data_IF_671978063419
#
_entry.id   IF_671978063419
#
_cell.length_a   1.000
_cell.length_b   1.000
_cell.length_c   1.000
_cell.angle_alpha   90.00
_cell.angle_beta   90.00
_cell.angle_gamma   90.00
#
_symmetry.space_group_name_H-M   'P 1'
#
loop_
_entity.id
_entity.type
_entity.pdbx_description
1 polymer ?
#
# COMPACT_ATOMS: atom_id res chain seq x y z
N UNK A 1 3.87 13.48 8.97
CA UNK A 1 2.82 13.11 8.27
C UNK A 1 3.47 12.38 7.50
N UNK A 2 2.76 11.06 7.06
CA UNK A 2 3.27 9.79 6.09
C UNK A 2 2.34 9.66 4.91
N UNK A 3 3.09 9.82 3.98
CA UNK A 3 2.36 9.53 2.74
C UNK A 3 1.63 8.18 2.65
N UNK A 4 0.14 7.59 2.22
CA UNK A 4 0.18 6.19 2.30
C UNK A 4 -0.85 6.07 0.64
N UNK A 5 -0.17 4.85 -0.05
CA UNK A 5 -0.56 5.31 -1.57
C UNK A 5 -1.10 3.62 -1.65
N UNK A 6 -2.60 3.22 -2.15
CA UNK A 6 -3.31 2.32 -2.10
C UNK A 6 -3.26 1.75 -3.49
N UNK A 7 -3.01 0.64 -3.94
CA UNK A 7 -2.62 0.00 -5.12
C UNK A 7 -3.92 -1.38 -5.25
N UNK A 8 -4.55 -1.93 -3.84
CA UNK A 8 -4.88 -2.92 -3.82
C UNK A 8 -3.98 -4.31 -3.22
N UNK A 9 -4.10 -5.40 -3.85
CA UNK A 9 -3.51 -6.51 -3.59
C UNK A 9 -4.74 -7.10 -2.35
N UNK A 10 -4.38 -8.34 -1.60
CA UNK A 10 -4.97 -9.07 -0.53
C UNK A 10 -5.15 -7.83 0.74
N UNK A 11 -4.28 -7.35 1.00
CA UNK A 11 -3.82 -6.10 2.03
C UNK A 11 -5.20 -5.23 1.94
N UNK A 12 -5.75 -5.11 0.77
CA UNK A 12 -6.64 -3.75 0.32
C UNK A 12 -7.75 -4.75 -0.13
N UNK A 13 -8.05 -5.97 -0.07
CA UNK A 13 -8.94 -6.94 -0.40
C UNK A 13 -10.34 -7.07 0.65
N UNK A 14 -11.45 -7.51 0.35
CA UNK A 14 -12.42 -8.58 1.25
C UNK A 14 -12.42 -9.99 0.50
N UNK A 15 -13.29 -10.79 1.40
CA UNK A 15 -13.66 -12.31 0.85
C UNK A 15 -15.36 -12.28 0.68
N UNK A 16 -15.71 -12.37 -0.48
CA UNK A 16 -16.97 -12.53 -0.82
C UNK A 16 -17.07 -13.89 -1.79
N UNK A 17 -18.18 -14.37 -1.12
CA UNK A 17 -18.50 -15.67 -2.16
C UNK A 17 -17.44 -16.81 -2.15
N UNK A 18 -16.67 -16.60 -1.00
CA UNK A 18 -15.30 -17.66 -1.10
C UNK A 18 -14.05 -16.94 -2.10
N UNK A 19 -14.11 -15.86 -2.67
CA UNK A 19 -12.66 -15.24 -3.56
C UNK A 19 -12.91 -14.24 -3.23
N UNK A 20 -11.76 -13.66 -3.29
CA UNK A 20 -10.77 -12.30 -2.79
C UNK A 20 -10.58 -11.60 -3.67
N UNK A 21 -11.67 -10.34 -3.79
CA UNK A 21 -11.90 -9.04 -4.16
C UNK A 21 -11.24 -7.80 -3.48
N UNK A 22 -10.86 -7.01 -4.71
CA UNK A 22 -10.41 -6.06 -3.93
C UNK A 22 -11.42 -5.12 -3.56
N UNK A 23 -11.37 -4.59 -2.55
CA UNK A 23 -12.79 -3.20 -1.87
C UNK A 23 -12.22 -2.59 -1.04
N UNK A 24 -12.77 -1.44 -1.87
CA UNK A 24 -11.99 -0.15 -1.18
C UNK A 24 -12.09 0.37 -0.07
N UNK A 25 -12.97 -0.32 0.95
CA UNK A 25 -12.90 0.23 2.61
C UNK A 25 -12.15 -0.70 3.17
N UNK A 26 -11.49 -1.91 2.57
CA UNK A 26 -10.19 -2.28 3.36
C UNK A 26 -9.20 -1.13 3.72
N UNK A 27 -8.42 -0.25 2.63
CA UNK A 27 -7.92 0.50 3.17
C UNK A 27 -8.22 1.40 4.53
N UNK A 28 -9.61 1.97 4.21
CA UNK A 28 -9.68 2.64 5.53
C UNK A 28 -9.89 2.11 6.98
N UNK A 29 -10.19 0.83 6.68
CA UNK A 29 -9.83 -0.80 7.96
C UNK A 29 -8.68 -0.85 8.31
N UNK A 30 -7.54 -0.71 7.07
CA UNK A 30 -6.40 -0.81 7.80
C UNK A 30 -6.12 0.45 8.67
N UNK A 31 -6.14 1.86 8.02
CA UNK A 31 -6.13 2.79 8.84
C UNK A 31 -6.39 3.27 10.75
N UNK A 32 -7.95 2.66 10.41
CA UNK A 32 -8.45 2.44 11.82
C UNK A 32 -8.23 1.43 12.42
N UNK A 33 -7.49 0.08 12.31
CA UNK A 33 -6.90 -0.70 13.01
C UNK A 33 -5.42 -0.68 13.14
N UNK A 34 -4.79 0.60 12.90
CA UNK A 34 -3.56 0.99 13.01
C UNK A 34 -3.98 1.93 14.04
N UNK A 35 -4.90 2.94 14.17
CA UNK A 35 -4.56 4.11 14.99
C UNK A 35 -5.59 3.39 16.12
N UNK A 36 -6.33 2.69 16.14
CA UNK A 36 -6.85 2.18 17.52
C UNK A 36 -5.69 1.39 18.14
N UNK A 37 -4.19 0.77 17.36
CA UNK A 37 -3.38 0.14 18.06
C UNK A 37 -2.47 0.87 18.71
N UNK A 38 -2.05 2.52 18.19
CA UNK A 38 -0.85 3.20 18.21
C UNK A 38 -1.49 4.59 18.60
N UNK A 39 -2.47 4.90 18.27
CA UNK A 39 -2.98 6.26 18.36
C UNK A 39 -2.71 7.34 16.95
N UNK A 40 -1.74 7.06 16.25
CA UNK A 40 -1.58 7.74 15.38
C UNK A 40 -2.30 7.85 14.43
N UNK A 41 -2.39 9.21 13.89
CA UNK A 41 -3.28 9.19 12.41
C UNK A 41 -3.13 10.33 11.57
N UNK A 42 -1.56 10.80 11.44
CA UNK A 42 -1.11 11.61 10.46
C UNK A 42 -1.13 11.33 9.44
N UNK A 43 -1.60 10.64 8.57
CA UNK A 43 -1.88 10.11 6.95
C UNK A 43 -2.24 11.12 6.20
N UNK A 44 -1.74 11.15 4.62
CA UNK A 44 -1.96 11.63 3.82
C UNK A 44 -2.35 10.46 2.93
N UNK A 45 -3.64 10.38 2.11
CA UNK A 45 -3.30 8.97 0.98
C UNK A 45 -3.84 9.53 -0.29
N UNK A 46 -3.47 8.28 -0.87
CA UNK A 46 -4.25 8.15 -2.45
C UNK A 46 -4.07 6.44 -2.93
N UNK A 47 -5.27 6.52 -3.95
CA UNK A 47 -5.75 5.05 -4.40
C UNK A 47 -5.65 5.79 -5.77
N UNK A 48 -4.50 5.55 -6.56
CA UNK A 48 -4.49 5.96 -8.20
C UNK A 48 -5.03 4.51 -8.73
N UNK A 49 -5.10 3.52 -8.40
CA UNK A 49 -5.51 1.98 -8.74
C UNK A 49 -5.90 1.15 -7.71
N UNK A 50 -6.97 -0.02 -8.46
CA UNK A 50 -7.18 -0.82 -7.53
C UNK A 50 -6.94 -2.35 -8.09
N UNK A 51 -5.90 -2.95 -7.99
CA UNK A 51 -5.57 -4.05 -8.84
C UNK A 51 -5.06 -5.28 -7.67
N UNK A 52 -5.81 -6.55 -8.18
CA UNK A 52 -5.21 -7.57 -7.63
C UNK A 52 -3.49 -7.77 -8.37
N UNK A 53 -2.63 -7.95 -7.78
CA UNK A 53 -1.01 -7.83 -8.27
C UNK A 53 -0.90 -8.93 -9.65
N UNK A 54 -1.73 -9.75 -9.55
CA UNK A 54 -1.25 -10.98 -10.82
C UNK A 54 -1.54 -10.26 -11.94
N UNK A 55 -2.71 -9.20 -11.76
CA UNK A 55 -3.00 -8.62 -13.08
C UNK A 55 -2.37 -7.44 -13.12
N UNK A 56 -1.04 -7.19 -12.31
CA UNK A 56 -0.68 -5.58 -12.99
C UNK A 56 -0.14 -5.89 -14.13
N UNK A 57 0.16 -4.32 -14.72
CA UNK A 57 0.68 -4.10 -16.23
C UNK A 57 1.84 -3.11 -15.85
N UNK A 58 2.27 -3.44 -17.73
CA UNK A 58 3.00 -2.22 -17.68
C UNK A 58 2.94 -0.41 -17.06
N UNK A 59 1.99 -0.30 -17.84
CA UNK A 59 1.16 0.74 -17.13
C UNK A 59 0.60 1.16 -16.10
N UNK A 60 0.30 0.28 -15.29
CA UNK A 60 -0.10 0.56 -13.76
C UNK A 60 1.02 0.89 -13.06
N UNK A 61 2.25 0.38 -13.67
CA UNK A 61 3.75 0.81 -12.74
C UNK A 61 3.98 2.53 -12.96
N UNK A 62 3.34 2.74 -13.91
CA UNK A 62 3.70 4.73 -14.44
C UNK A 62 2.85 5.15 -13.59
N UNK A 63 1.51 4.75 -13.68
CA UNK A 63 0.21 4.86 -12.36
C UNK A 63 1.12 5.28 -10.85
N UNK A 64 1.52 4.07 -10.44
CA UNK A 64 2.19 3.92 -9.17
C UNK A 64 2.70 5.46 -9.08
N UNK A 65 4.17 5.21 -9.95
CA UNK A 65 5.32 6.36 -10.59
C UNK A 65 4.77 7.88 -9.66
N UNK A 66 3.75 7.92 -11.16
CA UNK A 66 2.94 8.82 -10.47
C UNK A 66 2.40 9.52 -9.59
N UNK A 67 1.79 8.64 -8.94
CA UNK A 67 1.57 9.01 -7.63
C UNK A 67 2.46 8.92 -6.47
N UNK A 68 3.66 7.98 -6.25
CA UNK A 68 4.80 8.49 -5.65
C UNK A 68 4.95 10.02 -5.61
N UNK A 69 5.18 9.77 -6.80
CA UNK A 69 5.87 11.47 -7.15
C UNK A 69 4.62 12.94 -6.34
N UNK A 70 3.86 12.76 -6.90
CA UNK A 70 2.48 13.36 -6.57
C UNK A 70 2.68 13.27 -5.06
N UNK A 71 3.20 12.60 -4.33
CA UNK A 71 3.04 12.37 -2.76
C UNK A 71 4.02 13.11 -2.75
N UNK A 72 5.35 13.01 -3.02
CA UNK A 72 6.38 13.72 -2.49
C UNK A 72 6.24 15.38 -2.40
N UNK A 73 5.78 15.80 -3.51
CA UNK A 73 6.21 17.22 -3.48
C UNK A 73 4.36 17.94 -2.46
N UNK A 74 4.09 16.90 -1.99
CA UNK A 74 3.09 17.13 -0.95
C UNK A 74 4.17 16.98 0.76
N UNK A 75 4.82 17.30 0.59
CA UNK A 75 6.26 17.52 1.54
C UNK A 75 6.19 16.54 2.88
N UNK A 76 5.89 15.11 2.54
CA UNK A 76 5.23 13.83 3.29
C UNK A 76 7.03 13.48 3.99
N UNK A 77 7.13 12.77 4.86
CA UNK A 77 8.38 12.27 5.94
C UNK A 77 8.55 11.02 5.12
N UNK A 78 7.71 10.07 4.56
CA UNK A 78 8.08 9.32 4.08
C UNK A 78 6.82 8.50 3.35
N UNK A 79 6.77 7.85 2.21
CA UNK A 79 5.92 6.60 1.59
C UNK A 79 5.77 4.98 1.99
N UNK A 80 4.11 4.80 2.25
CA UNK A 80 3.98 3.27 2.38
C UNK A 80 3.10 3.02 1.44
N UNK A 81 3.26 2.29 0.30
CA UNK A 81 2.63 1.81 -0.68
C UNK A 81 2.22 0.04 -0.37
N UNK A 82 0.63 0.47 -0.31
CA UNK A 82 -0.16 -1.09 -0.12
C UNK A 82 0.17 -1.91 -1.57
N UNK A 83 0.17 -3.24 -1.44
CA UNK A 83 0.42 -3.76 -2.54
C UNK A 83 0.25 -5.29 -2.45
N UNK A 84 0.08 -6.19 -3.27
CA UNK A 84 0.02 -7.26 -4.04
C UNK A 84 0.83 -8.34 -3.58
N UNK A 85 0.66 -9.60 -2.76
CA UNK A 85 2.24 -10.50 -2.87
C UNK A 85 2.87 -10.82 -3.88
N UNK A 86 2.56 -11.03 -5.14
CA UNK A 86 2.58 -12.07 -6.32
C UNK A 86 4.39 -11.24 -6.81
N UNK A 87 3.61 -9.70 -7.25
CA UNK A 87 4.51 -8.70 -8.28
C UNK A 87 5.14 -7.62 -7.26
N UNK A 88 5.06 -7.58 -5.68
CA UNK A 88 5.83 -6.38 -5.42
C UNK A 88 7.02 -6.21 -5.62
N UNK A 89 7.64 -7.67 -5.83
CA UNK A 89 9.26 -7.21 -6.09
C UNK A 89 9.22 -6.62 -7.56
N UNK A 90 8.68 -6.74 -8.43
CA UNK A 90 9.10 -6.05 -9.60
C UNK A 90 8.31 -4.65 -9.29
N UNK A 91 7.06 -4.20 -8.51
CA UNK A 91 6.94 -2.88 -8.55
C UNK A 91 7.95 -2.19 -7.67
N UNK A 92 9.03 -3.14 -6.44
CA UNK A 92 9.79 -2.53 -5.71
C UNK A 92 11.08 -1.93 -6.50
N UNK A 93 11.39 -3.37 -6.99
CA UNK A 93 12.64 -2.77 -8.38
C UNK A 93 12.38 -1.94 -9.23
N UNK A 94 10.70 -1.65 -10.02
CA UNK A 94 10.96 -0.31 -10.57
C UNK A 94 10.68 0.82 -9.96
N UNK A 95 10.46 1.17 -9.29
CA UNK A 95 10.19 2.44 -7.88
C UNK A 95 11.87 2.42 -7.64
N UNK A 96 12.82 1.90 -7.40
CA UNK A 96 14.35 1.79 -6.95
C UNK A 96 15.19 2.06 -8.06
N UNK A 97 14.91 1.81 -9.31
CA UNK A 97 15.45 2.65 -10.35
C UNK A 97 15.18 4.30 -10.96
N UNK A 98 13.87 4.70 -10.04
CA UNK A 98 13.81 6.68 -10.48
C UNK A 98 14.60 7.22 -9.48
N UNK A 99 15.62 7.69 -9.88
CA UNK A 99 16.59 8.89 -9.00
C UNK A 99 15.68 9.57 -8.25
N UNK A 100 14.92 10.12 -8.24
CA UNK A 100 14.20 10.66 -7.33
C UNK A 100 13.15 10.81 -6.57
N UNK A 101 13.06 9.09 -6.17
CA UNK A 101 12.42 8.69 -5.36
C UNK A 101 13.73 8.27 -4.56
N UNK A 102 14.70 8.64 -4.33
CA UNK A 102 15.94 8.23 -3.40
C UNK A 102 15.80 9.48 -2.27
N UNK A 103 15.14 10.53 -2.17
CA UNK A 103 14.88 11.31 -1.42
C UNK A 103 14.46 11.17 0.03
N UNK A 104 13.14 10.50 -0.07
CA UNK A 104 12.57 10.37 0.77
C UNK A 104 12.48 8.25 1.33
N UNK A 105 11.95 7.66 2.29
CA UNK A 105 11.80 6.29 2.34
C UNK A 105 10.39 6.31 1.66
N UNK A 106 10.48 5.23 0.61
CA UNK A 106 9.33 4.96 -0.30
C UNK A 106 9.11 2.92 0.48
N UNK A 107 8.32 2.37 1.43
CA UNK A 107 8.13 1.51 1.86
C UNK A 107 6.94 0.39 1.00
N UNK A 108 7.18 -0.67 0.63
CA UNK A 108 6.45 -1.40 -0.21
C UNK A 108 5.97 -2.81 0.93
N UNK A 109 4.37 -2.31 1.26
CA UNK A 109 3.85 -3.53 2.10
C UNK A 109 2.78 -4.55 1.84
N UNK A 110 2.82 -5.52 1.61
CA UNK A 110 1.60 -6.40 1.45
C UNK A 110 0.92 -7.18 2.78
N UNK A 111 0.01 -8.19 2.26
CA UNK A 111 -0.47 -9.10 3.32
C UNK A 111 -0.58 -10.41 2.22
N UNK A 112 -0.47 -11.30 3.47
CA UNK A 112 -0.67 -12.78 3.34
C UNK A 112 -1.65 -13.28 3.04
N UNK A 113 -2.95 -12.91 3.95
CA UNK A 113 -4.14 -13.11 4.16
C UNK A 113 -5.01 -11.64 3.99
N UNK A 114 -6.50 -11.34 3.65
CA UNK A 114 -7.36 -10.23 4.30
C UNK A 114 -6.53 -10.03 6.04
N UNK A 115 -6.97 -8.38 5.74
CA UNK A 115 -7.16 -7.70 7.25
C UNK A 115 -7.59 -8.79 8.33
N UNK A 116 -9.28 -9.13 7.59
CA UNK A 116 -10.21 -9.72 9.07
C UNK A 116 -9.88 -10.92 8.74
N UNK A 117 -8.66 -11.90 8.48
CA UNK A 117 -8.35 -13.31 8.72
C UNK A 117 -7.21 -13.21 10.01
N UNK A 118 -7.68 -13.85 10.69
CA UNK A 118 -6.87 -13.83 12.09
C UNK A 118 -4.77 -14.39 11.76
N UNK A 119 -4.49 -14.87 10.53
CA UNK A 119 -3.14 -15.33 10.40
C UNK A 119 -2.88 -13.52 9.54
N UNK A 120 -3.59 -12.49 9.06
CA UNK A 120 -2.91 -11.49 8.58
C UNK A 120 -1.79 -10.93 9.23
N UNK A 121 -0.87 -10.83 8.26
CA UNK A 121 0.16 -9.82 8.72
C UNK A 121 0.82 -8.11 8.29
N UNK A 122 -1.07 -8.25 7.29
CA UNK A 122 -0.66 -6.64 6.73
C UNK A 122 -0.87 -5.52 7.87
N UNK A 123 -1.50 -5.64 9.05
CA UNK A 123 -1.02 -4.42 10.42
C UNK A 123 0.01 -4.52 10.32
N UNK A 124 0.65 -5.53 10.93
CA UNK A 124 2.04 -5.70 11.54
C UNK A 124 3.00 -5.39 10.22
N UNK A 125 2.94 -5.84 8.85
CA UNK A 125 3.59 -4.84 8.31
C UNK A 125 3.54 -3.49 7.55
N UNK A 126 2.38 -3.02 7.56
CA UNK A 126 1.92 -1.46 7.69
C UNK A 126 2.95 -1.04 9.36
N UNK A 127 2.44 -1.01 10.51
CA UNK A 127 3.18 -0.49 10.97
C UNK A 127 4.27 -0.86 11.47
N UNK A 128 5.29 -1.48 11.29
CA UNK A 128 6.99 -1.61 10.81
C UNK A 128 7.69 -0.85 10.09
N UNK A 129 6.26 -0.58 8.61
CA UNK A 129 7.13 0.59 7.57
C UNK A 129 6.40 2.15 8.61
N UNK A 130 5.96 2.50 9.55
CA UNK A 130 5.47 3.42 9.83
C UNK A 130 6.97 4.04 10.93
N UNK A 131 6.96 3.07 11.56
CA UNK A 131 8.28 2.91 12.62
C UNK A 131 9.68 3.12 12.23
#
# INVERSE_FOLDING_TARGET
MIGVIFTGGTIGSSISDGYISTDPEMRYMLLKMYKESCGYDDFVTDAPCTILSENINCSDFVIIAKAVHKMMIGNVEGIILTHGSDTIQYTASFLSCIEEFTHIPVMVVCSNYVLTDNRANGLRNFSTAVD
#
